data_IF_568458451145
#
_entry.id   IF_568458451145
#
_cell.length_a   1.000
_cell.length_b   1.000
_cell.length_c   1.000
_cell.angle_alpha   90.00
_cell.angle_beta   90.00
_cell.angle_gamma   90.00
#
_symmetry.space_group_name_H-M   'P 1'
#
loop_
_entity.id
_entity.type
_entity.pdbx_description
1 polymer ?
#
# COMPACT_ATOMS: atom_id res chain seq x y z
N UNK A 1 18.17 5.76 -10.69
CA UNK A 1 18.57 4.30 -10.09
C UNK A 1 19.00 4.36 -8.84
N UNK A 2 20.12 5.95 -8.38
CA UNK A 2 20.16 6.31 -6.65
C UNK A 2 18.95 6.36 -5.95
N UNK A 3 18.22 6.76 -6.47
CA UNK A 3 16.79 7.69 -5.42
C UNK A 3 16.32 6.19 -4.62
N UNK A 4 16.34 4.85 -5.91
CA UNK A 4 15.23 3.66 -5.34
C UNK A 4 16.15 3.50 -4.35
N UNK A 5 17.43 3.48 -4.04
CA UNK A 5 18.48 2.69 -2.83
C UNK A 5 18.09 3.57 -1.85
N UNK A 6 17.98 5.06 -1.70
CA UNK A 6 17.99 5.73 -0.79
C UNK A 6 16.24 5.52 0.08
N UNK A 7 15.34 5.31 -0.68
CA UNK A 7 14.20 5.24 -0.12
C UNK A 7 14.21 3.92 0.79
N UNK A 8 14.78 2.71 0.45
CA UNK A 8 14.41 1.54 0.79
C UNK A 8 15.49 1.76 2.43
N UNK A 9 16.29 2.77 2.29
CA UNK A 9 16.76 2.44 3.40
C UNK A 9 16.36 3.45 4.94
N UNK A 10 15.37 4.22 4.72
CA UNK A 10 14.41 4.88 5.69
C UNK A 10 13.75 4.25 6.22
N UNK A 11 12.96 3.30 5.45
CA UNK A 11 11.95 1.87 5.94
C UNK A 11 12.89 0.78 7.32
N UNK A 12 14.58 0.74 6.71
CA UNK A 12 15.07 -0.42 7.65
C UNK A 12 15.32 0.49 8.82
N UNK A 13 15.55 1.70 8.77
CA UNK A 13 16.38 2.67 10.28
C UNK A 13 15.04 2.61 11.18
N UNK A 14 13.84 3.04 10.76
CA UNK A 14 12.28 2.85 11.23
C UNK A 14 11.83 1.89 12.25
N UNK A 15 12.29 0.77 11.68
CA UNK A 15 12.04 -1.02 11.92
C UNK A 15 12.87 -1.10 13.33
N UNK A 16 14.19 -0.61 12.90
CA UNK A 16 14.94 -1.23 14.02
C UNK A 16 14.77 -0.02 15.70
N UNK A 17 14.66 0.81 15.43
CA UNK A 17 13.47 1.54 17.00
C UNK A 17 12.68 0.77 17.78
N UNK A 18 11.76 -0.09 17.23
CA UNK A 18 10.44 -0.73 17.83
C UNK A 18 11.00 -2.10 18.40
N UNK A 19 11.82 -2.68 17.83
CA UNK A 19 12.53 -4.01 18.39
C UNK A 19 13.41 -3.70 19.39
N UNK A 20 13.93 -2.83 20.20
CA UNK A 20 14.25 -2.68 21.16
C UNK A 20 13.60 -2.34 22.31
N UNK A 21 12.44 -1.72 22.33
CA UNK A 21 11.51 -1.76 23.34
C UNK A 21 10.81 -2.86 24.08
N UNK A 22 11.05 -3.73 23.46
CA UNK A 22 9.96 -4.71 23.85
C UNK A 22 10.79 -5.98 24.75
N UNK A 23 12.64 -5.31 25.03
CA UNK A 23 13.28 -6.37 25.77
C UNK A 23 13.88 -6.08 27.08
N UNK A 24 13.22 -6.01 28.07
CA UNK A 24 13.65 -5.39 29.62
C UNK A 24 12.30 -5.49 30.36
N UNK A 25 11.77 -6.80 30.60
CA UNK A 25 10.46 -7.05 31.86
C UNK A 25 11.51 -8.54 32.37
N UNK A 26 12.37 -8.96 33.06
CA UNK A 26 12.26 -10.54 33.80
C UNK A 26 13.45 -9.74 35.26
N UNK A 27 13.45 -10.01 35.90
CA UNK A 27 14.08 -10.23 36.99
C UNK A 27 14.53 -8.84 37.60
N UNK A 28 14.86 -8.89 39.28
CA UNK A 28 14.51 -9.36 40.24
C UNK A 28 15.02 -8.53 41.64
N UNK A 29 13.62 -8.45 42.83
CA UNK A 29 14.28 -7.95 43.76
C UNK A 29 14.52 -6.23 44.22
N UNK A 30 14.46 -6.17 45.63
CA UNK A 30 14.69 -4.76 46.22
C UNK A 30 15.36 -5.20 47.09
N UNK A 31 16.55 -3.85 47.53
CA UNK A 31 15.93 -3.11 48.50
C UNK A 31 16.23 -1.52 49.06
N UNK A 32 16.18 -1.21 50.43
CA UNK A 32 15.66 -0.08 50.75
C UNK A 32 16.59 1.10 51.11
N UNK A 33 16.79 2.23 51.25
CA UNK A 33 17.49 3.10 52.09
C UNK A 33 18.84 3.96 51.26
N UNK A 34 18.44 4.67 50.89
CA UNK A 34 17.98 6.01 51.66
C UNK A 34 17.76 7.72 51.49
N UNK A 35 17.46 8.75 52.01
CA UNK A 35 17.29 10.14 51.58
C UNK A 35 18.27 11.12 51.77
N UNK A 36 18.41 11.96 50.63
CA UNK A 36 19.31 13.08 51.41
C UNK A 36 19.00 14.58 50.08
N UNK A 37 19.12 15.86 50.52
CA UNK A 37 18.82 16.74 49.89
C UNK A 37 19.19 17.36 48.34
N UNK A 38 18.26 17.62 47.68
CA UNK A 38 18.80 19.03 46.76
C UNK A 38 20.27 19.55 46.40
N UNK A 39 20.27 19.64 45.14
CA UNK A 39 20.51 21.18 44.40
C UNK A 39 20.48 20.79 42.72
N UNK A 40 19.80 21.75 41.80
CA UNK A 40 20.00 22.10 40.73
C UNK A 40 19.85 20.64 39.71
N UNK A 41 19.57 21.12 38.46
CA UNK A 41 18.58 20.03 37.29
C UNK A 41 20.14 20.22 36.40
N UNK A 42 20.05 19.43 35.68
CA UNK A 42 20.59 18.03 34.69
C UNK A 42 19.96 17.58 33.86
N UNK A 43 19.57 17.36 32.91
CA UNK A 43 18.34 17.09 31.76
C UNK A 43 19.17 15.28 31.78
N UNK A 44 19.33 14.45 31.85
CA UNK A 44 20.16 13.32 31.93
C UNK A 44 18.95 12.62 30.36
N UNK A 45 19.95 13.38 29.57
CA UNK A 45 20.13 12.82 27.81
C UNK A 45 20.91 11.08 28.11
N UNK A 46 19.63 10.40 27.77
CA UNK A 46 20.19 8.62 27.82
C UNK A 46 21.21 8.79 26.33
N UNK A 47 22.59 8.58 27.02
CA UNK A 47 23.71 8.31 25.85
C UNK A 47 23.07 7.24 25.10
N UNK A 48 22.66 6.85 23.77
CA UNK A 48 22.90 5.96 23.14
C UNK A 48 24.34 5.61 22.84
N UNK A 49 24.39 4.32 23.14
CA UNK A 49 25.92 3.70 23.30
C UNK A 49 26.61 3.69 22.06
N UNK A 50 28.21 4.53 22.52
CA UNK A 50 28.69 5.05 20.99
C UNK A 50 29.31 3.67 20.20
N UNK A 51 28.56 3.58 19.17
CA UNK A 51 28.71 2.65 17.97
C UNK A 51 30.40 3.17 17.50
N UNK A 52 31.77 1.95 18.09
CA UNK A 52 32.75 2.76 17.39
C UNK A 52 32.91 1.60 16.23
N UNK A 53 32.30 2.60 14.67
CA UNK A 53 32.96 2.26 13.73
C UNK A 53 33.93 3.20 13.27
N UNK A 54 35.19 2.05 12.82
CA UNK A 54 36.50 2.70 12.34
C UNK A 54 36.23 2.88 10.70
N UNK A 55 37.18 4.20 11.05
CA UNK A 55 37.01 5.11 9.36
C UNK A 55 37.65 4.04 8.42
N UNK A 56 36.39 3.70 7.33
CA UNK A 56 36.71 3.10 6.23
C UNK A 56 37.00 3.74 4.77
N UNK A 57 37.70 3.86 4.14
CA UNK A 57 37.84 4.38 3.29
C UNK A 57 36.95 4.21 1.81
N UNK A 58 36.09 4.91 0.67
CA UNK A 58 35.47 4.82 -0.11
C UNK A 58 36.64 4.56 -0.75
N UNK A 59 36.18 3.10 -1.46
CA UNK A 59 36.97 2.27 -2.53
C UNK A 59 35.67 2.04 -3.70
N UNK A 60 36.32 1.46 -5.04
CA UNK A 60 35.63 1.12 -5.87
C UNK A 60 34.32 -0.17 -5.60
N UNK A 61 35.36 -1.11 -4.55
CA UNK A 61 34.13 -2.18 -4.05
C UNK A 61 32.83 -1.85 -2.88
N UNK A 62 32.86 -0.21 -2.73
CA UNK A 62 32.03 0.46 -1.90
C UNK A 62 31.28 1.22 -2.63
N UNK A 63 31.48 1.38 -3.75
CA UNK A 63 30.77 3.10 -4.36
C UNK A 63 29.11 2.69 -4.27
N UNK A 64 28.60 3.16 -4.15
CA UNK A 64 26.96 3.52 -3.59
C UNK A 64 26.86 3.19 -2.26
N UNK A 65 27.71 2.91 -1.37
CA UNK A 65 27.14 2.53 -0.22
C UNK A 65 26.80 3.97 0.86
N UNK A 66 26.55 3.71 1.85
CA UNK A 66 26.33 4.66 2.56
C UNK A 66 27.15 4.61 3.97
N UNK A 67 27.59 5.62 4.27
CA UNK A 67 28.63 5.77 5.48
C UNK A 67 27.73 6.72 6.76
N UNK A 68 27.36 6.71 7.62
CA UNK A 68 27.33 7.92 8.85
C UNK A 68 28.43 8.07 9.61
N UNK A 69 28.53 9.45 9.03
CA UNK A 69 30.10 10.14 9.65
C UNK A 69 29.62 10.53 11.38
N UNK A 70 29.63 9.70 12.87
CA UNK A 70 28.87 10.14 13.84
C UNK A 70 29.84 11.54 14.40
N UNK A 71 31.53 11.42 13.71
CA UNK A 71 31.68 12.57 14.94
C UNK A 71 31.39 14.04 14.17
N UNK A 72 31.00 14.12 12.96
CA UNK A 72 30.40 15.21 11.94
C UNK A 72 28.76 15.49 12.22
N UNK A 73 28.09 14.15 12.26
CA UNK A 73 26.93 13.88 12.50
C UNK A 73 26.41 13.78 10.74
N UNK A 74 27.19 13.46 9.66
CA UNK A 74 27.00 13.28 8.37
C UNK A 74 26.39 12.21 7.74
N UNK A 75 25.34 12.17 6.73
CA UNK A 75 25.33 11.10 5.76
C UNK A 75 26.52 11.29 4.53
N UNK A 76 27.27 10.28 4.29
CA UNK A 76 27.77 10.35 3.44
C UNK A 76 27.57 9.13 2.02
N UNK A 77 28.07 8.95 0.66
CA UNK A 77 28.14 8.23 -0.18
C UNK A 77 29.28 8.38 -0.97
N UNK A 78 29.53 6.56 -1.06
CA UNK A 78 30.85 6.75 -1.15
C UNK A 78 30.64 7.09 -2.97
N UNK A 79 31.57 7.63 -4.00
CA UNK A 79 30.85 8.16 -5.24
C UNK A 79 32.75 8.55 -5.85
N UNK A 80 32.83 7.43 -7.09
CA UNK A 80 34.21 7.83 -7.14
C UNK A 80 35.84 7.96 -6.03
N UNK A 81 35.60 6.96 -5.50
CA UNK A 81 36.41 6.13 -4.38
C UNK A 81 36.63 7.64 -2.79
N UNK A 82 35.71 8.75 -2.92
CA UNK A 82 35.89 9.47 -2.33
C UNK A 82 34.26 9.87 -1.68
N UNK A 83 34.24 9.89 -0.58
CA UNK A 83 33.23 9.92 0.51
C UNK A 83 32.65 11.61 0.66
N UNK A 84 31.26 11.29 -0.39
CA UNK A 84 30.45 12.69 -0.28
C UNK A 84 29.34 13.11 0.08
N UNK A 85 29.35 14.10 1.03
CA UNK A 85 28.09 14.22 1.85
C UNK A 85 26.45 14.38 1.01
N UNK A 86 25.90 12.89 1.51
CA UNK A 86 24.82 13.66 0.85
C UNK A 86 23.70 15.02 1.61
N UNK A 87 24.18 16.09 1.09
CA UNK A 87 23.92 17.36 2.19
C UNK A 87 22.53 17.48 1.76
N UNK A 88 21.81 17.46 3.05
CA UNK A 88 20.32 17.58 2.82
C UNK A 88 20.42 19.52 2.78
N UNK A 89 20.27 19.65 1.26
CA UNK A 89 19.41 21.13 0.17
C UNK A 89 18.25 20.57 0.85
N UNK A 90 17.50 20.09 1.95
CA UNK A 90 16.00 20.58 2.35
C UNK A 90 16.04 21.80 1.95
N UNK A 91 15.48 22.64 0.78
CA UNK A 91 14.70 23.52 0.11
C UNK A 91 13.28 22.87 0.67
N UNK A 92 13.55 23.04 2.24
CA UNK A 92 11.83 22.51 3.07
C UNK A 92 10.80 23.24 1.73
N UNK A 93 9.66 22.74 0.99
CA UNK A 93 8.77 23.01 0.10
C UNK A 93 8.53 24.24 0.69
N UNK A 94 8.89 25.37 -0.34
CA UNK A 94 9.05 26.87 -0.11
C UNK A 94 7.20 27.41 0.11
N UNK A 95 7.38 27.58 1.65
CA UNK A 95 5.88 27.37 2.27
C UNK A 95 4.45 27.94 0.97
N UNK A 96 3.96 26.85 0.53
CA UNK A 96 3.29 26.51 -0.92
C UNK A 96 2.71 25.49 -1.23
N UNK A 97 1.51 25.31 -1.33
CA UNK A 97 0.39 24.52 -1.22
C UNK A 97 0.53 23.26 -1.89
N UNK A 98 1.26 22.23 -1.08
CA UNK A 98 1.65 20.65 -1.58
C UNK A 98 0.31 20.35 -2.55
N UNK A 99 -0.05 19.03 -3.48
CA UNK A 99 -0.95 19.28 -4.28
C UNK A 99 -2.00 17.99 -3.44
N UNK A 100 -2.87 18.36 -3.47
CA UNK A 100 -3.57 17.19 -2.98
C UNK A 100 -4.16 16.21 -3.45
N UNK A 101 -3.61 15.56 -4.82
CA UNK A 101 -3.52 14.27 -5.23
C UNK A 101 -2.32 14.58 -6.32
N UNK A 102 -2.53 13.16 -6.92
CA UNK A 102 -1.56 13.54 -8.14
C UNK A 102 -2.39 14.37 -9.29
N UNK A 103 -3.43 14.12 -9.54
CA UNK A 103 -4.61 14.85 -10.33
C UNK A 103 -4.11 16.17 -10.35
N UNK A 104 -4.09 17.03 -8.56
CA UNK A 104 -3.87 18.37 -8.72
C UNK A 104 -2.50 18.95 -8.77
N UNK A 105 -1.48 17.90 -8.35
CA UNK A 105 -0.32 18.24 -8.75
C UNK A 105 -0.07 18.48 -10.64
N UNK A 106 -0.76 17.68 -11.36
CA UNK A 106 -1.09 17.74 -12.68
C UNK A 106 -1.70 18.85 -13.38
N UNK A 107 -2.76 19.31 -12.86
CA UNK A 107 -3.62 20.20 -13.05
C UNK A 107 -2.49 21.71 -12.17
N UNK A 108 -2.07 21.81 -11.79
CA UNK A 108 -1.07 22.92 -10.99
C UNK A 108 0.07 22.77 -11.74
N UNK A 109 0.47 21.97 -12.75
CA UNK A 109 1.73 22.19 -13.60
C UNK A 109 3.01 21.55 -13.01
N UNK A 110 2.79 20.63 -11.87
CA UNK A 110 3.70 20.43 -11.21
C UNK A 110 4.42 19.09 -11.61
N UNK A 111 4.05 18.66 -12.72
CA UNK A 111 4.24 17.66 -13.27
C UNK A 111 5.42 17.11 -13.82
N UNK A 112 6.16 16.27 -13.21
CA UNK A 112 7.46 15.95 -13.84
C UNK A 112 7.99 14.53 -14.60
N UNK A 113 6.57 13.50 -14.81
CA UNK A 113 6.47 12.32 -14.86
C UNK A 113 6.52 11.09 -14.02
N UNK A 114 6.06 10.47 -14.47
CA UNK A 114 5.86 9.08 -13.57
C UNK A 114 6.78 9.35 -12.58
N UNK A 115 6.41 8.98 -11.21
CA UNK A 115 7.43 8.73 -10.02
C UNK A 115 6.76 9.17 -8.88
N UNK A 116 7.55 9.93 -7.85
CA UNK A 116 6.81 10.19 -6.63
C UNK A 116 6.76 11.88 -6.39
N UNK A 117 5.73 12.22 -5.61
CA UNK A 117 5.33 13.32 -4.96
C UNK A 117 5.06 13.50 -3.95
N UNK A 118 5.00 14.75 -3.33
CA UNK A 118 4.69 15.06 -2.06
C UNK A 118 3.17 15.32 -2.04
N UNK A 119 2.70 14.70 -1.24
CA UNK A 119 0.84 14.61 -1.43
C UNK A 119 0.19 15.12 -0.25
N UNK A 120 -0.30 16.25 -0.44
CA UNK A 120 -1.26 16.74 1.14
C UNK A 120 -3.12 16.59 0.96
N UNK A 121 -3.38 15.24 1.10
CA UNK A 121 -5.31 15.52 0.77
C UNK A 121 -5.73 16.57 1.50
N UNK A 122 -5.00 17.18 2.66
CA UNK A 122 -5.80 17.54 3.35
C UNK A 122 -5.76 19.41 2.75
N UNK A 123 -5.20 19.79 2.27
CA UNK A 123 -5.03 21.22 1.19
C UNK A 123 -4.55 21.85 2.31
N UNK A 124 -4.04 22.38 3.50
CA UNK A 124 -3.48 22.85 4.08
C UNK A 124 -2.11 23.01 3.98
N UNK A 125 -1.65 24.05 4.68
CA UNK A 125 -0.15 24.12 4.39
C UNK A 125 0.91 23.34 5.45
N UNK A 126 0.58 22.27 6.00
CA UNK A 126 0.98 21.61 7.33
C UNK A 126 1.51 20.50 6.57
N UNK A 127 3.20 20.58 6.77
CA UNK A 127 3.61 18.93 6.12
C UNK A 127 3.31 17.45 7.18
N UNK A 128 2.50 17.74 8.11
CA UNK A 128 2.45 16.95 9.19
C UNK A 128 1.36 15.97 8.39
N UNK A 129 0.70 16.00 7.65
CA UNK A 129 -0.40 15.49 7.10
C UNK A 129 -0.25 15.06 5.42
N UNK A 130 0.93 15.52 5.43
CA UNK A 130 1.75 15.03 3.81
C UNK A 130 2.50 13.73 3.62
N UNK A 131 2.68 12.91 2.50
CA UNK A 131 3.02 11.94 2.66
C UNK A 131 3.63 12.15 0.99
N UNK A 132 4.44 10.79 0.71
CA UNK A 132 5.19 10.34 -0.61
C UNK A 132 3.98 9.93 -1.32
N UNK A 133 3.11 10.11 -2.51
CA UNK A 133 2.26 8.85 -3.27
C UNK A 133 3.26 8.86 -4.52
N UNK A 134 3.33 7.75 -5.11
CA UNK A 134 3.75 7.04 -6.13
C UNK A 134 2.41 7.35 -7.46
N UNK A 135 2.35 8.26 -8.22
CA UNK A 135 1.81 8.97 -9.46
C UNK A 135 2.21 8.52 -10.67
N UNK A 136 1.35 7.68 -11.10
CA UNK A 136 1.01 8.06 -12.96
C UNK A 136 1.21 9.17 -13.68
N UNK A 137 1.76 10.06 -14.19
CA UNK A 137 0.73 11.12 -14.82
C UNK A 137 1.34 10.68 -16.58
N UNK A 138 1.49 9.69 -17.16
CA UNK A 138 1.71 9.02 -18.55
C UNK A 138 0.30 8.80 -18.41
N UNK A 139 -0.41 7.80 -18.21
CA UNK A 139 -1.40 6.54 -18.27
C UNK A 139 -2.95 7.52 -18.60
N UNK A 140 -3.13 7.68 -19.89
CA UNK A 140 -4.94 7.82 -19.74
C UNK A 140 -4.64 9.73 -19.13
N UNK A 141 -3.89 10.18 -19.83
CA UNK A 141 -3.66 11.90 -19.01
C UNK A 141 -3.25 12.06 -17.66
N UNK A 142 -3.09 10.97 -17.39
CA UNK A 142 -2.04 10.97 -16.03
C UNK A 142 -2.94 11.67 -14.52
N UNK A 143 -2.51 11.74 -13.62
CA UNK A 143 -2.63 12.07 -12.57
C UNK A 143 -3.46 11.05 -11.31
N UNK A 144 -3.04 10.01 -11.91
CA UNK A 144 -3.00 8.55 -10.75
C UNK A 144 -2.66 8.88 -9.80
N UNK A 145 -3.25 8.24 -8.30
CA UNK A 145 -2.08 8.11 -7.15
C UNK A 145 -2.47 6.52 -6.78
N UNK A 146 -1.38 5.70 -6.95
CA UNK A 146 -1.30 4.30 -6.55
C UNK A 146 -1.84 4.44 -5.00
N UNK A 147 -3.01 3.35 -5.18
CA UNK A 147 -3.02 3.21 -3.41
C UNK A 147 -2.96 1.92 -3.12
N UNK A 148 -2.80 0.64 -3.58
CA UNK A 148 -2.83 -0.61 -3.58
C UNK A 148 -1.88 -1.25 -4.34
N UNK A 149 -1.14 -2.45 -4.10
CA UNK A 149 -0.79 -3.52 -4.72
C UNK A 149 -0.63 -4.72 -4.18
N UNK A 150 -0.17 -5.89 -4.82
CA UNK A 150 -0.48 -7.26 -4.83
C UNK A 150 0.36 -7.60 -5.84
N UNK A 151 1.77 -8.33 -5.26
CA UNK A 151 3.01 -9.08 -5.72
C UNK A 151 3.37 -10.33 -5.17
N UNK A 152 2.25 -11.34 -4.23
CA UNK A 152 2.56 -12.21 -3.79
C UNK A 152 1.18 -12.69 -2.88
N UNK A 153 -0.08 -13.90 -3.36
CA UNK A 153 -0.60 -13.60 -2.72
C UNK A 153 -1.13 -14.32 -1.30
N UNK A 154 -0.40 -15.20 -0.46
CA UNK A 154 -0.55 -15.41 0.99
C UNK A 154 0.61 -14.53 1.87
N UNK A 155 1.90 -13.54 1.05
CA UNK A 155 2.98 -13.91 2.24
C UNK A 155 2.32 -12.60 3.05
N UNK A 156 1.62 -11.68 2.86
CA UNK A 156 0.86 -10.78 3.24
C UNK A 156 -0.10 -10.72 4.04
N UNK A 157 -1.19 -11.99 4.04
CA UNK A 157 -2.26 -12.48 5.00
C UNK A 157 -1.70 -13.45 5.96
N UNK A 158 -1.09 -14.23 5.93
CA UNK A 158 -0.47 -15.62 6.71
C UNK A 158 1.33 -15.20 6.68
N UNK A 159 2.16 -14.46 7.20
CA UNK A 159 3.18 -14.31 6.93
C UNK A 159 4.04 -15.34 7.87
N UNK A 160 3.62 -16.05 8.64
CA UNK A 160 3.60 -17.61 9.53
C UNK A 160 3.87 -18.69 8.58
N UNK A 161 3.21 -18.76 7.51
CA UNK A 161 3.12 -19.48 6.24
C UNK A 161 4.26 -19.27 5.27
N UNK A 162 4.71 -18.25 5.22
CA UNK A 162 5.76 -18.25 3.87
C UNK A 162 5.32 -17.97 2.89
N UNK A 163 3.96 -17.86 2.32
CA UNK A 163 3.53 -17.59 1.02
C UNK A 163 2.76 -19.09 0.27
N UNK A 164 2.74 -20.04 1.84
CA UNK A 164 2.36 -21.48 1.33
C UNK A 164 0.64 -20.30 1.83
N UNK A 165 -0.50 -21.54 1.44
CA UNK A 165 -1.90 -21.61 1.91
C UNK A 165 -1.91 -21.04 3.60
N UNK A 166 -2.74 -20.17 4.01
CA UNK A 166 -3.17 -19.99 5.23
C UNK A 166 -3.79 -20.91 6.58
N UNK A 167 -3.89 -22.19 6.02
CA UNK A 167 -4.68 -23.36 6.39
C UNK A 167 -3.52 -23.27 7.69
N UNK A 168 -4.24 -23.65 9.00
CA UNK A 168 -3.56 -23.60 10.25
C UNK A 168 -2.22 -22.34 10.69
N UNK A 169 -3.04 -21.39 10.02
CA UNK A 169 -1.97 -19.62 10.51
C UNK A 169 -2.72 -19.65 11.63
N UNK A 170 -1.56 -19.17 12.51
CA UNK A 170 -2.46 -18.60 14.02
C UNK A 170 -2.56 -16.87 13.24
N UNK A 171 -2.49 -16.62 12.36
CA UNK A 171 -3.53 -15.41 12.08
C UNK A 171 -4.68 -15.14 11.96
N UNK A 172 -5.40 -14.12 12.58
CA UNK A 172 -6.60 -13.96 12.93
C UNK A 172 -7.96 -13.84 11.02
N UNK A 173 -8.26 -15.28 10.52
CA UNK A 173 -8.65 -15.07 9.39
C UNK A 173 -10.01 -13.66 8.80
N UNK A 174 -10.30 -12.96 9.90
CA UNK A 174 -10.88 -11.86 9.61
C UNK A 174 -10.17 -10.45 9.05
N UNK A 175 -8.65 -10.56 9.44
CA UNK A 175 -7.68 -9.84 8.32
C UNK A 175 -7.54 -10.10 7.34
N UNK A 176 -7.90 -11.32 6.59
CA UNK A 176 -7.50 -11.97 5.28
C UNK A 176 -8.17 -11.06 4.03
N UNK A 177 -8.33 -9.86 3.75
CA UNK A 177 -8.85 -8.87 3.44
C UNK A 177 -7.88 -7.45 2.90
N UNK A 178 -7.65 -7.64 1.19
CA UNK A 178 -6.76 -6.49 0.84
C UNK A 178 -6.44 -5.27 1.51
N UNK A 179 -8.01 -4.30 1.83
CA UNK A 179 -8.43 -2.99 2.60
C UNK A 179 -8.30 -3.37 3.99
N UNK A 180 -8.19 -4.46 4.87
CA UNK A 180 -7.76 -4.50 6.23
C UNK A 180 -6.75 -3.53 6.61
N UNK A 181 -6.87 -2.98 7.71
CA UNK A 181 -6.11 -1.68 8.86
C UNK A 181 -4.92 -2.43 9.04
N UNK A 182 -4.64 -3.73 9.19
CA UNK A 182 -3.19 -4.63 9.21
C UNK A 182 -2.40 -4.44 7.75
N UNK A 183 -2.68 -4.31 6.79
CA UNK A 183 -2.69 -4.13 5.42
C UNK A 183 -2.23 -2.87 5.20
N UNK A 184 -2.49 -1.55 5.83
CA UNK A 184 -2.43 -0.39 5.41
C UNK A 184 -1.14 0.14 5.38
N UNK A 185 -0.45 0.95 5.20
CA UNK A 185 0.68 1.75 5.23
C UNK A 185 0.39 3.21 4.59
N UNK A 186 1.57 4.08 5.22
CA UNK A 186 1.30 5.29 4.94
C UNK A 186 2.09 5.68 3.21
N UNK A 187 2.92 4.57 3.02
CA UNK A 187 3.24 4.72 1.37
C UNK A 187 3.02 3.25 1.08
N UNK A 188 2.74 3.47 -0.51
CA UNK A 188 2.93 2.54 -1.12
C UNK A 188 3.28 2.60 -2.89
N UNK A 189 4.11 1.92 -2.99
CA UNK A 189 5.24 2.00 -4.32
C UNK A 189 5.10 0.52 -5.15
N UNK A 190 5.60 0.72 -6.45
CA UNK A 190 5.68 -0.40 -7.18
C UNK A 190 6.64 -1.81 -6.75
N UNK A 191 7.73 -0.88 -5.72
CA UNK A 191 8.61 -2.18 -5.23
C UNK A 191 8.06 -3.92 -5.19
N UNK A 192 8.40 -4.45 -5.99
CA UNK A 192 8.01 -5.93 -5.93
C UNK A 192 8.56 -6.83 -4.75
N UNK A 193 7.63 -7.44 -3.71
CA UNK A 193 8.44 -8.20 -2.48
C UNK A 193 7.40 -9.59 -2.47
N UNK A 194 7.96 -10.47 -1.30
CA UNK A 194 7.57 -11.69 -1.21
C UNK A 194 7.22 -11.69 0.37
N UNK A 195 6.87 -10.88 1.00
CA UNK A 195 6.82 -10.61 2.40
C UNK A 195 5.41 -9.48 2.84
N UNK A 196 5.44 -9.60 3.88
CA UNK A 196 4.35 -8.97 4.84
C UNK A 196 3.68 -7.55 4.24
N UNK A 197 4.61 -6.93 3.40
CA UNK A 197 4.78 -5.59 1.65
C UNK A 197 4.02 -6.43 0.81
N UNK A 198 4.01 -7.36 0.28
CA UNK A 198 3.44 -8.33 -0.69
C UNK A 198 2.11 -7.29 -1.13
N UNK A 199 1.05 -7.38 -0.19
CA UNK A 199 -0.54 -6.73 -0.47
C UNK A 199 -0.26 -5.45 0.67
N UNK A 200 -0.74 -4.70 0.04
CA UNK A 200 -0.66 -3.53 1.07
C UNK A 200 -0.80 -2.63 0.29
N UNK A 201 -2.09 -1.51 1.32
CA UNK A 201 -2.93 -0.40 0.55
C UNK A 201 -2.43 1.04 1.43
N UNK A 202 -2.98 2.20 0.91
CA UNK A 202 -2.71 3.54 1.34
C UNK A 202 -3.94 3.55 2.66
N UNK A 203 -4.06 4.08 3.99
CA UNK A 203 -5.23 4.06 4.97
C UNK A 203 -6.81 4.39 4.00
N UNK A 204 -7.62 3.51 4.47
CA UNK A 204 -8.69 3.46 3.69
C UNK A 204 -9.63 5.13 3.60
N UNK A 205 -9.11 6.08 5.06
CA UNK A 205 -9.57 7.53 4.72
C UNK A 205 -8.37 8.24 4.01
N UNK A 206 -7.43 7.87 4.07
CA UNK A 206 -6.42 8.64 2.68
C UNK A 206 -6.93 8.29 1.01
N UNK A 207 -7.09 7.10 0.79
CA UNK A 207 -8.26 6.81 -0.07
C UNK A 207 -9.02 7.42 -0.52
N UNK A 208 -9.69 7.48 0.29
CA UNK A 208 -11.33 7.87 0.12
C UNK A 208 -11.12 9.68 -0.17
N UNK A 209 -10.61 10.06 0.49
CA UNK A 209 -9.64 11.62 0.38
C UNK A 209 -9.27 11.56 -1.11
N UNK A 210 -8.55 11.07 -1.76
CA UNK A 210 -8.42 11.12 -2.71
C UNK A 210 -8.99 10.96 -4.08
N UNK A 211 -9.90 9.93 -3.98
CA UNK A 211 -11.00 9.77 -4.55
C UNK A 211 -12.41 11.12 -4.82
N UNK A 212 -12.63 11.14 -3.30
CA UNK A 212 -13.43 12.15 -3.54
C UNK A 212 -13.13 13.74 -3.81
N UNK A 213 -11.32 13.63 -3.52
CA UNK A 213 -11.22 15.00 -4.20
C UNK A 213 -10.85 15.07 -6.07
N UNK A 214 -10.52 14.31 -6.39
CA UNK A 214 -10.32 13.57 -7.70
C UNK A 214 -11.21 13.42 -8.93
N UNK A 215 -11.23 12.96 -9.60
CA UNK A 215 -12.41 12.15 -10.80
C UNK A 215 -13.09 11.53 -10.22
N UNK A 216 -12.94 10.88 -9.17
CA UNK A 216 -14.05 9.07 -8.73
C UNK A 216 -13.78 8.70 -9.56
N UNK A 217 -12.40 8.35 -10.02
CA UNK A 217 -11.73 6.91 -11.17
C UNK A 217 -10.89 6.01 -10.05
N UNK A 218 -11.76 4.93 -10.75
CA UNK A 218 -10.31 3.83 -9.80
C UNK A 218 -9.94 2.83 -10.95
N UNK A 219 -8.65 3.17 -11.29
CA UNK A 219 -7.80 2.11 -12.06
C UNK A 219 -7.36 0.50 -11.53
N UNK A 220 -7.29 -0.27 -12.55
CA UNK A 220 -7.02 -1.62 -11.88
C UNK A 220 -5.96 -1.88 -13.34
N UNK A 221 -4.76 -2.42 -12.68
CA UNK A 221 -3.90 -2.44 -13.62
C UNK A 221 -3.28 -3.79 -13.47
N UNK A 222 -3.64 -5.12 -14.00
CA UNK A 222 -2.48 -6.35 -14.38
C UNK A 222 -1.55 -6.59 -15.16
N UNK A 223 -0.82 -7.55 -14.36
CA UNK A 223 0.78 -7.94 -15.03
C UNK A 223 0.80 -8.80 -14.84
N UNK A 224 1.16 -10.09 -15.92
CA UNK A 224 1.01 -11.02 -16.47
C UNK A 224 2.80 -11.36 -16.93
N UNK A 225 3.53 -10.02 -16.82
CA UNK A 225 4.94 -10.63 -16.56
C UNK A 225 5.74 -11.03 -15.57
N UNK A 226 6.71 -11.58 -15.58
CA UNK A 226 7.52 -11.84 -14.13
C UNK A 226 8.03 -10.60 -14.16
N UNK A 227 8.89 -9.45 -14.80
CA UNK A 227 9.02 -8.60 -15.12
C UNK A 227 8.87 -7.08 -15.23
N UNK A 228 9.11 -6.27 -13.97
CA UNK A 228 8.39 -5.02 -14.28
C UNK A 228 6.92 -4.92 -14.13
N UNK A 229 6.23 -3.44 -14.32
CA UNK A 229 5.13 -3.30 -14.29
C UNK A 229 4.25 -2.79 -15.52
N UNK A 230 4.59 -3.18 -16.39
CA UNK A 230 3.87 -2.90 -17.80
C UNK A 230 2.45 -3.65 -17.60
N UNK A 231 1.65 -3.22 -17.48
CA UNK A 231 0.33 -3.84 -17.89
C UNK A 231 0.03 -4.73 -18.95
N UNK A 232 -0.65 -5.65 -18.67
CA UNK A 232 -1.17 -6.38 -20.07
C UNK A 232 -2.48 -6.84 -20.14
N UNK A 233 -3.80 -6.14 -18.70
CA UNK A 233 -4.24 -5.63 -19.03
C UNK A 233 -4.65 -4.18 -17.95
N UNK A 234 -5.09 -2.82 -18.62
CA UNK A 234 -5.12 -1.64 -17.64
C UNK A 234 -6.79 -1.42 -18.14
N UNK A 235 -7.53 -0.69 -17.19
CA UNK A 235 -8.86 -0.12 -17.49
C UNK A 235 -8.99 0.86 -16.18
N UNK A 236 -9.95 1.57 -15.98
CA UNK A 236 -10.64 2.49 -15.40
C UNK A 236 -12.09 2.62 -15.20
N UNK A 237 -12.61 2.58 -14.05
CA UNK A 237 -14.24 2.67 -13.99
C UNK A 237 -13.70 4.17 -13.78
N UNK A 238 -14.61 5.42 -14.63
CA UNK A 238 -14.93 6.83 -14.14
C UNK A 238 -16.18 6.78 -13.10
N UNK A 239 -16.44 7.27 -12.35
CA UNK A 239 -17.81 7.49 -11.42
C UNK A 239 -18.60 8.24 -11.85
N UNK A 240 -19.83 8.23 -11.94
CA UNK A 240 -20.66 9.40 -12.08
C UNK A 240 -20.14 10.07 -10.81
N UNK A 241 -19.87 11.51 -10.90
CA UNK A 241 -19.94 12.70 -9.41
C UNK A 241 -20.82 12.88 -9.56
N UNK A 242 -22.11 13.25 -10.35
CA UNK A 242 -23.47 13.55 -9.51
C UNK A 242 -24.10 12.45 -8.87
N UNK A 243 -23.57 12.25 -8.68
CA UNK A 243 -24.36 10.52 -8.21
C UNK A 243 -23.69 10.21 -6.70
N UNK A 244 -24.34 10.04 -5.72
CA UNK A 244 -23.53 10.18 -4.04
C UNK A 244 -22.87 8.42 -3.98
N UNK A 245 -21.55 8.72 -4.02
CA UNK A 245 -20.35 7.63 -4.07
C UNK A 245 -20.31 7.31 -2.85
N UNK A 246 -20.12 5.83 -2.34
CA UNK A 246 -19.55 5.36 -1.14
C UNK A 246 -18.05 4.22 -1.05
N UNK A 247 -17.61 3.96 -1.92
CA UNK A 247 -16.42 3.71 -2.66
C UNK A 247 -16.03 4.25 -1.88
N UNK A 248 -15.04 3.31 -0.95
CA UNK A 248 -14.09 3.30 0.05
C UNK A 248 -14.58 3.84 1.45
N UNK A 249 -15.67 3.87 1.98
CA UNK A 249 -16.58 3.90 2.96
C UNK A 249 -16.62 2.92 3.87
N UNK A 250 -16.12 2.98 4.90
CA UNK A 250 -16.23 1.89 5.92
C UNK A 250 -17.53 1.95 6.59
N UNK A 251 -18.22 0.02 6.75
CA UNK A 251 -19.35 -0.01 7.43
C UNK A 251 -20.36 0.22 6.63
N UNK A 252 -20.61 -0.27 5.19
CA UNK A 252 -21.03 0.89 3.82
C UNK A 252 -20.68 -0.45 2.93
N UNK A 253 -21.99 -1.11 2.55
CA UNK A 253 -21.99 -1.89 1.24
C UNK A 253 -22.83 -1.09 0.31
N UNK A 254 -22.00 -1.35 -1.22
CA UNK A 254 -22.39 -0.48 -2.48
C UNK A 254 -21.55 -1.48 -3.67
N UNK A 255 -22.87 -1.44 -4.55
CA UNK A 255 -22.64 -2.11 -5.52
C UNK A 255 -22.85 -1.21 -6.61
N UNK A 256 -22.34 -1.42 -7.79
CA UNK A 256 -21.87 -0.09 -8.75
C UNK A 256 -22.23 -1.01 -10.36
N UNK A 257 -22.94 -0.90 -11.23
CA UNK A 257 -23.47 -1.47 -12.69
C UNK A 257 -22.92 -0.82 -13.84
N UNK A 258 -22.26 -0.88 -14.58
CA UNK A 258 -22.42 -0.42 -15.97
C UNK A 258 -23.81 -0.03 -16.74
N UNK A 259 -24.48 -1.08 -16.31
CA UNK A 259 -25.72 -1.08 -16.98
C UNK A 259 -26.77 -0.02 -16.11
N UNK A 260 -26.74 0.42 -14.96
CA UNK A 260 -26.93 0.98 -14.45
C UNK A 260 -26.56 2.33 -14.80
N UNK A 261 -25.25 2.38 -15.36
CA UNK A 261 -24.47 4.00 -15.77
C UNK A 261 -24.16 4.39 -14.49
N UNK A 262 -23.40 3.34 -13.48
CA UNK A 262 -22.98 4.03 -12.18
C UNK A 262 -21.32 4.66 -12.49
N UNK A 263 -20.85 3.78 -13.79
CA UNK A 263 -19.56 4.10 -14.03
C UNK A 263 -19.47 3.93 -15.65
N UNK A 264 -18.65 4.82 -16.15
CA UNK A 264 -17.92 4.30 -17.72
C UNK A 264 -17.12 3.66 -17.46
N UNK A 265 -16.76 2.50 -18.00
CA UNK A 265 -15.75 1.54 -18.13
C UNK A 265 -14.16 1.54 -19.11
N UNK A 266 -13.49 2.09 -18.93
CA UNK A 266 -12.48 2.46 -19.98
C UNK A 266 -11.27 1.64 -20.37
N UNK A 267 -11.20 0.59 -21.42
CA UNK A 267 -9.98 -0.42 -21.64
C UNK A 267 -8.96 0.63 -22.27
N UNK A 268 -7.99 0.57 -21.64
CA UNK A 268 -6.39 1.38 -21.80
C UNK A 268 -5.54 0.14 -22.34
N UNK A 269 -5.67 -1.08 -22.41
CA UNK A 269 -5.13 -2.19 -22.83
C UNK A 269 -5.76 -3.53 -21.91
N UNK A 270 -5.34 -4.45 -23.02
CA UNK A 270 -6.14 -6.20 -23.33
C UNK A 270 -5.30 -6.44 -24.16
N UNK A 271 -4.76 -7.86 -23.48
CA UNK A 271 -3.89 -8.67 -23.95
C UNK A 271 -4.06 -10.15 -24.42
N UNK A 272 -4.98 -10.65 -23.34
CA UNK A 272 -5.37 -11.92 -23.07
C UNK A 272 -6.59 -12.08 -24.17
N UNK A 273 -6.75 -12.13 -25.25
CA UNK A 273 -7.68 -12.59 -26.57
C UNK A 273 -8.54 -13.48 -25.93
N UNK A 274 -8.13 -14.60 -25.03
CA UNK A 274 -9.41 -15.56 -25.01
C UNK A 274 -10.13 -15.37 -23.48
N UNK A 275 -9.95 -14.23 -23.02
CA UNK A 275 -10.42 -14.10 -21.85
C UNK A 275 -11.27 -12.38 -21.49
N UNK A 276 -12.37 -12.02 -21.15
CA UNK A 276 -13.53 -10.74 -21.07
C UNK A 276 -12.16 -9.55 -20.14
N UNK A 277 -12.67 -8.69 -20.50
CA UNK A 277 -12.11 -7.72 -19.45
C UNK A 277 -13.27 -6.29 -19.28
N UNK A 278 -14.53 -6.77 -18.84
CA UNK A 278 -15.86 -6.06 -18.99
C UNK A 278 -16.20 -5.10 -17.80
N UNK A 279 -15.65 -5.44 -16.33
CA UNK A 279 -15.82 -4.64 -15.29
C UNK A 279 -17.09 -4.18 -15.28
N UNK A 280 -18.15 -5.41 -14.92
CA UNK A 280 -19.47 -4.82 -15.67
C UNK A 280 -20.19 -4.29 -14.43
N UNK A 281 -19.71 -5.10 -12.68
CA UNK A 281 -20.31 -4.67 -11.91
C UNK A 281 -18.68 -4.89 -10.50
N UNK A 282 -18.99 -3.40 -10.09
CA UNK A 282 -17.62 -3.13 -9.05
C UNK A 282 -18.43 -3.20 -7.58
N UNK A 283 -17.59 -4.09 -6.72
CA UNK A 283 -18.19 -3.99 -5.38
C UNK A 283 -17.61 -3.73 -4.00
N UNK A 284 -18.16 -2.71 -3.30
CA UNK A 284 -16.98 -2.33 -2.12
C UNK A 284 -17.69 -2.38 -0.98
N UNK A 285 -17.42 -3.34 0.07
CA UNK A 285 -17.82 -3.44 1.79
C UNK A 285 -16.72 -3.86 2.10
N UNK A 286 -16.39 -2.86 3.51
CA UNK A 286 -15.44 -2.82 4.67
C UNK A 286 -16.01 -2.32 5.80
N UNK A 287 -15.65 -3.45 6.93
CA UNK A 287 -16.21 -3.40 8.11
C UNK A 287 -17.84 -3.15 8.26
N UNK A 288 -18.28 -4.05 7.06
CA UNK A 288 -19.87 -4.46 6.80
C UNK A 288 -20.57 -5.51 8.48
N UNK A 289 -21.11 -4.59 8.77
CA UNK A 289 -22.41 -5.80 9.81
C UNK A 289 -23.20 -7.03 8.98
N UNK A 290 -22.96 -7.02 7.85
CA UNK A 290 -23.68 -8.31 7.15
C UNK A 290 -23.01 -8.73 6.13
N UNK A 291 -23.84 -10.11 6.04
CA UNK A 291 -23.00 -11.26 5.31
C UNK A 291 -22.09 -10.92 4.00
N UNK A 292 -21.23 -10.98 4.10
CA UNK A 292 -20.31 -11.03 2.69
C UNK A 292 -20.16 -12.19 1.91
N UNK A 293 -21.35 -13.18 2.18
CA UNK A 293 -21.13 -14.37 1.78
C UNK A 293 -20.48 -15.04 0.71
N UNK A 294 -19.67 -14.72 -0.19
CA UNK A 294 -18.55 -14.98 -1.38
C UNK A 294 -17.73 -14.91 -1.13
N UNK A 295 -16.94 -13.74 -1.05
CA UNK A 295 -15.50 -13.08 -1.14
C UNK A 295 -15.07 -12.85 0.47
N UNK A 296 -13.86 -12.48 0.53
CA UNK A 296 -13.25 -11.05 1.36
C UNK A 296 -13.97 -10.49 1.44
N UNK A 297 -13.93 -9.27 2.35
CA UNK A 297 -14.24 -7.93 2.50
C UNK A 297 -13.45 -6.82 1.57
N UNK A 298 -13.58 -5.83 0.99
CA UNK A 298 -12.87 -5.08 0.51
C UNK A 298 -13.29 -4.56 -1.44
N UNK A 299 -12.60 -4.22 -2.11
CA UNK A 299 -13.51 -3.84 -3.30
C UNK A 299 -12.76 -5.35 -4.40
N UNK A 300 -14.12 -5.38 -5.28
CA UNK A 300 -14.51 -6.36 -5.89
C UNK A 300 -14.67 -6.05 -7.74
N UNK A 301 -14.31 -6.34 -8.44
CA UNK A 301 -14.32 -5.95 -9.98
C UNK A 301 -14.78 -7.40 -10.83
N UNK A 302 -15.61 -7.44 -11.68
CA UNK A 302 -15.82 -8.61 -12.59
C UNK A 302 -16.99 -8.93 -13.28
N UNK A 303 -17.78 -9.36 -13.43
CA UNK A 303 -18.95 -10.22 -13.87
C UNK A 303 -19.63 -10.65 -12.76
N UNK A 304 -21.37 -10.24 -12.48
CA UNK A 304 -21.97 -10.75 -11.55
C UNK A 304 -22.41 -12.02 -12.15
N UNK A 305 -22.81 -12.95 -11.20
CA UNK A 305 -23.29 -14.46 -11.44
C UNK A 305 -24.88 -14.08 -11.92
N UNK A 306 -25.46 -15.32 -12.65
CA UNK A 306 -26.37 -15.51 -12.76
C UNK A 306 -27.70 -15.45 -11.28
N UNK A 307 -28.48 -14.63 -11.57
CA UNK A 307 -29.52 -14.50 -10.01
C UNK A 307 -29.70 -13.88 -9.52
N UNK A 308 -29.27 -12.15 -10.62
CA UNK A 308 -29.36 -11.38 -9.25
C UNK A 308 -29.03 -11.12 -8.07
N UNK A 309 -27.81 -11.32 -7.82
CA UNK A 309 -27.28 -11.62 -6.27
C UNK A 309 -25.98 -10.79 -6.24
N UNK A 310 -26.48 -9.44 -5.60
CA UNK A 310 -25.61 -7.97 -4.94
C UNK A 310 -23.92 -8.94 -4.97
N UNK A 311 -23.12 -8.31 -5.83
CA UNK A 311 -21.86 -8.52 -5.30
C UNK A 311 -21.27 -9.97 -5.58
N UNK A 312 -22.15 -10.85 -5.96
CA UNK A 312 -21.62 -12.22 -6.18
C UNK A 312 -21.33 -12.12 -7.65
N UNK A 313 -19.87 -12.51 -8.04
CA UNK A 313 -19.18 -12.60 -8.89
C UNK A 313 -19.12 -14.04 -10.00
N UNK A 314 -19.12 -13.94 -11.09
CA UNK A 314 -19.15 -15.02 -11.90
C UNK A 314 -17.74 -16.36 -11.37
N UNK A 315 -17.58 -17.37 -11.82
CA UNK A 315 -16.43 -18.46 -11.46
C UNK A 315 -16.34 -19.07 -12.78
N UNK A 316 -16.33 -18.92 -13.71
CA UNK A 316 -16.54 -18.89 -15.33
C UNK A 316 -14.99 -19.48 -15.82
N UNK A 317 -14.11 -18.42 -15.17
CA UNK A 317 -12.69 -18.20 -15.81
C UNK A 317 -12.57 -17.80 -16.95
N UNK A 318 -13.68 -16.64 -17.88
CA UNK A 318 -13.51 -16.00 -18.47
C UNK A 318 -13.43 -15.25 -18.59
N UNK A 319 -13.18 -14.64 -17.19
CA UNK A 319 -12.71 -13.11 -17.15
C UNK A 319 -11.49 -12.51 -16.33
N UNK A 320 -10.54 -11.82 -16.74
CA UNK A 320 -10.28 -10.72 -15.54
C UNK A 320 -10.91 -9.62 -14.65
N UNK A 321 -10.82 -9.85 -13.56
CA UNK A 321 -11.89 -9.60 -12.52
C UNK A 321 -10.38 -9.89 -11.10
N UNK A 322 -10.56 -8.65 -10.04
CA UNK A 322 -10.50 -8.77 -9.15
C UNK A 322 -11.33 -9.14 -7.77
N UNK A 323 -10.33 -10.31 -7.57
CA UNK A 323 -11.50 -11.08 -6.35
C UNK A 323 -10.66 -12.05 -5.47
N UNK A 324 -10.99 -12.19 -4.18
CA UNK A 324 -10.61 -13.14 -3.26
C UNK A 324 -11.27 -14.09 -2.64
N UNK A 325 -10.89 -14.73 -2.09
CA UNK A 325 -11.99 -15.75 -1.09
C UNK A 325 -10.61 -16.78 -0.49
N UNK A 326 -10.17 -16.26 0.76
CA UNK A 326 -8.89 -16.35 1.60
C UNK A 326 -9.63 -16.92 2.61
N UNK A 327 -10.89 -16.36 3.23
CA UNK A 327 -11.92 -17.03 4.12
C UNK A 327 -13.11 -16.81 4.05
N UNK A 328 -13.73 -17.37 4.83
CA UNK A 328 -14.99 -17.08 4.77
C UNK A 328 -15.87 -16.80 6.22
N UNK A 329 -16.44 -15.66 5.93
CA UNK A 329 -16.86 -14.69 7.05
C UNK A 329 -18.23 -15.60 7.87
N UNK A 330 -18.68 -15.53 8.95
CA UNK A 330 -20.10 -15.76 9.48
C UNK A 330 -21.28 -15.35 8.60
N UNK A 331 -22.38 -15.49 8.96
CA UNK A 331 -23.79 -14.17 8.54
C UNK A 331 -23.48 -12.82 9.23
N UNK A 332 -23.05 -12.72 10.25
CA UNK A 332 -22.82 -11.16 11.43
C UNK A 332 -21.74 -10.71 10.71
N UNK A 333 -20.38 -11.39 10.03
CA UNK A 333 -19.51 -10.35 9.65
C UNK A 333 -18.39 -10.53 10.74
N UNK A 334 -18.62 -11.08 12.18
CA UNK A 334 -17.77 -11.10 13.05
C UNK A 334 -16.70 -12.04 13.58
N UNK A 335 -17.53 -13.35 12.84
CA UNK A 335 -15.72 -14.32 12.95
C UNK A 335 -15.73 -14.87 11.03
N UNK A 336 -14.53 -15.44 11.17
CA UNK A 336 -14.13 -15.75 9.94
C UNK A 336 -13.05 -16.87 10.12
N UNK A 337 -13.37 -18.01 9.05
CA UNK A 337 -12.70 -19.48 9.19
C UNK A 337 -11.44 -18.93 7.75
N UNK A 338 -10.33 -19.82 7.81
CA UNK A 338 -9.82 -20.30 6.87
C UNK A 338 -10.52 -21.16 5.75
N UNK A 339 -10.59 -20.85 4.39
CA UNK A 339 -10.91 -21.60 3.87
C UNK A 339 -9.93 -22.57 3.56
N UNK A 340 -10.82 -24.10 2.82
CA UNK A 340 -10.07 -25.01 2.26
C UNK A 340 -9.67 -25.01 0.80
N UNK A 341 -10.33 -24.18 0.05
CA UNK A 341 -9.54 -24.24 -1.24
C UNK A 341 -8.52 -22.87 -1.32
N UNK A 342 -8.74 -21.83 -1.13
CA UNK A 342 -8.13 -20.92 -0.76
C UNK A 342 -7.92 -19.97 -2.08
N UNK A 343 -8.66 -18.75 -2.64
CA UNK A 343 -8.44 -18.49 -3.62
C UNK A 343 -7.73 -16.89 -3.59
N UNK A 344 -6.65 -16.75 -3.84
CA UNK A 344 -5.58 -15.48 -3.84
C UNK A 344 -5.84 -14.90 -5.17
N UNK A 345 -5.56 -13.45 -5.23
CA UNK A 345 -6.11 -13.03 -6.41
C UNK A 345 -4.97 -12.96 -7.47
N UNK A 346 -3.92 -13.48 -7.46
CA UNK A 346 -2.55 -13.93 -8.58
C UNK A 346 -2.97 -15.25 -9.02
N UNK A 347 -2.96 -16.03 -8.25
CA UNK A 347 -2.77 -17.13 -8.84
C UNK A 347 -4.16 -18.38 -8.79
N UNK A 348 -5.15 -17.82 -8.91
CA UNK A 348 -6.49 -18.43 -8.41
C UNK A 348 -6.82 -19.11 -9.92
N UNK A 349 -6.64 -20.07 -10.69
CA UNK A 349 -7.23 -20.04 -11.72
C UNK A 349 -8.52 -20.57 -12.03
N UNK A 350 -9.07 -20.97 -10.80
CA UNK A 350 -10.59 -21.34 -10.26
C UNK A 350 -11.64 -20.20 -10.19
N UNK A 351 -11.08 -18.65 -9.64
CA UNK A 351 -11.91 -17.46 -9.29
C UNK A 351 -11.69 -16.63 -10.88
N UNK A 352 -10.31 -16.37 -11.26
CA UNK A 352 -10.39 -15.51 -12.11
C UNK A 352 -8.65 -15.67 -12.65
N UNK A 353 -9.11 -14.58 -14.00
CA UNK A 353 -8.17 -15.30 -14.82
C UNK A 353 -6.60 -14.59 -14.25
N UNK A 354 -5.89 -15.59 -14.31
CA UNK A 354 -4.33 -15.47 -13.59
C UNK A 354 -3.27 -14.46 -13.81
N UNK A 355 -2.54 -13.71 -12.93
CA UNK A 355 -1.83 -12.84 -12.68
C UNK A 355 -0.83 -12.84 -12.09
N UNK A 356 0.42 -12.14 -12.05
CA UNK A 356 1.91 -11.97 -11.37
C UNK A 356 1.25 -10.78 -10.53
N UNK A 357 0.69 -9.38 -10.86
CA UNK A 357 1.08 -8.45 -10.13
C UNK A 357 -0.46 -7.89 -10.48
N UNK A 358 -0.75 -7.13 -9.07
CA UNK A 358 -1.90 -6.02 -9.50
C UNK A 358 -1.65 -4.08 -9.08
N UNK A 359 -1.76 -3.66 -9.72
CA UNK A 359 -2.24 -1.99 -8.85
C UNK A 359 -3.26 -2.08 -9.13
N UNK A 360 -4.03 -1.04 -8.11
CA UNK A 360 -4.96 -0.33 -7.80
C UNK A 360 -4.84 0.92 -7.89
N UNK A 361 -5.22 2.12 -8.50
CA UNK A 361 -5.07 3.53 -8.43
C UNK A 361 -6.34 4.29 -7.94
N UNK A 362 -6.98 5.83 -7.77
CA UNK A 362 -7.27 6.37 -8.13
C UNK A 362 -7.10 7.54 -8.28
N UNK A 363 -8.17 8.47 -8.96
CA UNK A 363 -7.71 9.69 -9.76
C UNK A 363 -8.94 10.28 -9.54
#
# INVERSE_FOLDING_TARGET
MLIKIIQLFLLVITCCVQENVAKTISSTDSPKIESTQVSTGKEHRKEFGKVVIHPTECTRRKQGKLHYDVENGRLLLCYHNQWRELGWKINSPKKGKLPTSCLDAKFKGQDKGDGLYWINPEGVDDLKKSFLAYCDMTTAGGGWTLVAKITHDYAWICPDRKGDNCLGSNVDPLTANLFHSVHARDFVDLTVTSDENSGIHLKNSIIRKLFMSGRQSVRFSYITSSEGWTPSEDAYAAFDSEKANKMFLGRTLADYSRDNGDYTWNVLRHERKRLTFSGSIICWGMDVDSDYRYYDQGLHVGMPTKGNKKCHLSNDETQVMLKSHYARLDSTGRTAEWDRAQFGFLGSKFLQAPCQRIALWVR
#
